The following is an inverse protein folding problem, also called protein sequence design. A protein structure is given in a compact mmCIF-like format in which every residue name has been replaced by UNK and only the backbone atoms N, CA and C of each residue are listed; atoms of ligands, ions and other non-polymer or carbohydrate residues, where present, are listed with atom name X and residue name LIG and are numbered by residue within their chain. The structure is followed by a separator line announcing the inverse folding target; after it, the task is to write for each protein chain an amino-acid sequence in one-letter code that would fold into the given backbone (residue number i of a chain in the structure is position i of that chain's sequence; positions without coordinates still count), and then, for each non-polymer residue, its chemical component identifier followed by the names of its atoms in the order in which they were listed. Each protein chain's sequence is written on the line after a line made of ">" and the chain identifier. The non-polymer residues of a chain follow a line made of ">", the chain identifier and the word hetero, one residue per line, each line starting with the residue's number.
data_IF_007784088948
#
_entry.id   IF_007784088948
#
_cell.length_a   1.000
_cell.length_b   1.000
_cell.length_c   1.000
_cell.angle_alpha   90.00
_cell.angle_beta   90.00
_cell.angle_gamma   90.00
#
_symmetry.space_group_name_H-M   'P 1'
#
loop_
_entity.id
_entity.type
_entity.pdbx_description
1 polymer ?
#
# COMPACT_ATOMS: atom_id res chain seq x y z
N UNK A 1 -12.57 3.88 2.59
CA UNK A 1 -13.63 4.65 2.45
C UNK A 1 -15.51 3.72 3.89
N UNK A 2 -15.37 2.52 3.61
CA UNK A 2 -16.28 1.82 4.81
C UNK A 2 -16.09 2.33 6.03
N UNK A 3 -14.52 2.17 6.36
CA UNK A 3 -14.23 2.52 7.95
C UNK A 3 -14.33 4.53 8.38
N UNK A 4 -14.38 4.90 6.70
CA UNK A 4 -14.75 6.73 6.95
C UNK A 4 -15.92 6.93 7.26
N UNK A 5 -16.46 5.93 6.32
CA UNK A 5 -18.32 6.31 6.52
C UNK A 5 -18.82 5.62 7.96
N UNK A 6 -18.43 4.70 8.74
CA UNK A 6 -18.60 4.29 10.11
C UNK A 6 -18.20 5.03 11.08
N UNK A 7 -16.72 6.09 10.94
CA UNK A 7 -15.98 6.97 12.09
C UNK A 7 -16.72 8.29 12.13
N UNK A 8 -17.17 8.66 10.59
CA UNK A 8 -17.62 10.22 10.64
C UNK A 8 -18.90 10.76 11.47
N UNK A 9 -18.58 11.97 11.79
CA UNK A 9 -20.06 12.91 12.16
C UNK A 9 -21.00 12.69 10.60
N UNK A 10 -22.16 12.49 11.23
CA UNK A 10 -23.50 11.49 10.13
C UNK A 10 -23.30 12.97 9.10
N UNK A 11 -23.17 14.91 9.71
CA UNK A 11 -23.17 15.62 9.02
C UNK A 11 -22.10 16.06 8.21
N UNK A 12 -21.21 15.43 8.49
CA UNK A 12 -19.89 15.76 7.46
C UNK A 12 -18.88 14.32 7.02
N UNK A 13 -18.62 14.55 5.94
CA UNK A 13 -17.48 13.20 5.69
C UNK A 13 -16.53 13.88 5.05
N UNK A 14 -15.08 13.73 5.72
CA UNK A 14 -13.60 14.07 5.31
C UNK A 14 -12.96 13.43 4.89
N UNK A 15 -12.48 13.21 3.78
CA UNK A 15 -11.46 12.33 3.14
C UNK A 15 -9.79 13.26 2.51
N UNK A 16 -9.13 12.71 2.90
CA UNK A 16 -7.39 12.93 2.51
C UNK A 16 -7.44 12.32 1.52
N UNK A 17 -6.96 13.25 0.38
CA UNK A 17 -6.35 12.30 -1.04
C UNK A 17 -4.79 12.47 -0.97
N UNK A 18 -4.76 11.08 -1.61
CA UNK A 18 -3.38 10.70 -2.62
C UNK A 18 -2.48 11.93 -3.44
N UNK A 19 -1.50 12.14 -4.13
CA UNK A 19 -0.81 12.63 -4.75
C UNK A 19 -1.37 12.30 -6.25
N UNK A 20 -2.36 12.82 -7.05
CA UNK A 20 -2.73 12.69 -8.01
C UNK A 20 -1.18 13.02 -9.39
N UNK A 21 -0.91 11.83 -10.09
CA UNK A 21 0.00 11.72 -11.04
C UNK A 21 -0.52 12.43 -12.67
N UNK A 22 -1.94 12.44 -12.86
CA UNK A 22 -2.69 13.03 -14.17
C UNK A 22 -2.99 14.03 -13.63
N UNK A 23 -3.11 15.04 -12.33
CA UNK A 23 -2.81 16.33 -12.60
C UNK A 23 -1.50 17.05 -13.10
N UNK A 24 -1.84 18.16 -13.56
CA UNK A 24 -0.74 18.73 -14.47
C UNK A 24 -0.67 19.71 -13.52
N UNK A 25 -1.19 20.40 -12.13
CA UNK A 25 -0.89 21.38 -11.16
C UNK A 25 -1.75 20.31 -9.61
N UNK A 26 -1.28 21.21 -8.50
CA UNK A 26 -1.60 20.65 -7.25
C UNK A 26 -1.63 22.17 -6.38
N UNK A 27 -2.70 22.12 -5.61
CA UNK A 27 -3.00 23.45 -4.51
C UNK A 27 -2.33 23.28 -3.76
N UNK A 28 -1.89 24.67 -3.05
CA UNK A 28 -0.75 24.41 -1.86
C UNK A 28 -0.85 25.48 -0.62
N UNK A 29 -1.04 25.10 0.24
CA UNK A 29 -1.64 25.82 1.53
C UNK A 29 -0.20 26.26 1.96
N UNK A 30 -0.26 27.74 1.95
CA UNK A 30 1.32 28.09 2.04
C UNK A 30 0.76 29.37 3.44
N UNK A 31 2.02 28.92 4.55
CA UNK A 31 1.78 29.81 5.19
C UNK A 31 2.35 31.07 5.79
N UNK A 32 1.86 32.33 5.14
CA UNK A 32 3.23 33.77 5.31
C UNK A 32 3.72 33.87 6.60
N UNK A 33 4.88 34.90 6.86
CA UNK A 33 5.15 35.26 7.52
C UNK A 33 4.41 35.97 8.83
N UNK A 34 3.44 36.31 8.54
CA UNK A 34 2.25 37.04 9.49
C UNK A 34 1.49 35.67 10.07
N UNK A 35 1.48 34.57 9.90
CA UNK A 35 0.84 33.14 10.56
C UNK A 35 -0.55 32.38 9.33
N UNK A 36 -1.01 33.61 8.23
CA UNK A 36 -1.67 33.57 7.86
C UNK A 36 -1.86 32.35 6.75
N UNK A 37 -2.42 31.91 6.27
CA UNK A 37 -2.49 30.56 5.34
C UNK A 37 -3.47 31.35 4.09
N UNK A 38 -2.78 31.15 2.86
CA UNK A 38 -3.21 31.24 1.80
C UNK A 38 -3.10 29.74 0.56
N UNK A 39 -3.71 29.73 0.13
CA UNK A 39 -3.93 29.01 -1.34
C UNK A 39 -3.42 29.36 -2.36
N UNK A 40 -2.55 28.44 -2.46
CA UNK A 40 -1.79 28.93 -4.27
C UNK A 40 -1.94 27.37 -5.33
N UNK A 41 -1.36 27.38 -6.18
CA UNK A 41 -1.27 26.34 -7.08
C UNK A 41 0.02 26.41 -7.92
N UNK A 42 0.52 25.08 -7.87
CA UNK A 42 2.13 24.88 -8.23
C UNK A 42 1.33 24.57 -9.65
N UNK A 43 2.22 24.86 -10.70
CA UNK A 43 1.68 24.13 -12.45
C UNK A 43 3.29 24.56 -13.01
N UNK A 44 3.28 23.31 -14.54
CA UNK A 44 4.67 23.53 -14.93
C UNK A 44 4.92 25.38 -15.56
N UNK A 45 5.73 25.15 -15.67
CA UNK A 45 5.80 26.69 -16.32
C UNK A 45 5.34 26.88 -18.02
N UNK A 46 4.41 28.13 -18.20
CA UNK A 46 4.10 28.06 -19.10
C UNK A 46 2.85 27.72 -19.71
N UNK A 47 2.23 26.54 -19.70
CA UNK A 47 0.40 25.96 -19.95
C UNK A 47 -0.55 26.66 -18.76
N UNK A 48 -1.63 27.10 -19.29
CA UNK A 48 -2.80 26.99 -18.19
C UNK A 48 -3.33 25.87 -17.95
N UNK A 49 -3.53 25.70 -16.36
CA UNK A 49 -4.25 24.87 -15.63
C UNK A 49 -5.29 24.04 -16.20
N UNK A 50 -5.16 22.35 -16.31
CA UNK A 50 -6.74 21.70 -16.86
C UNK A 50 -7.43 21.20 -15.49
N UNK A 51 -6.10 20.50 -14.96
CA UNK A 51 -6.36 19.30 -13.77
C UNK A 51 -5.27 19.66 -12.61
N UNK A 52 -6.17 20.45 -11.85
CA UNK A 52 -5.47 21.02 -10.59
C UNK A 52 -6.05 19.78 -9.24
N UNK A 53 -4.88 19.01 -8.40
CA UNK A 53 -4.97 17.99 -7.22
C UNK A 53 -5.65 18.82 -6.22
N UNK A 54 -5.74 18.19 -5.52
CA UNK A 54 -6.06 18.67 -4.11
C UNK A 54 -5.51 17.98 -2.81
N UNK A 55 -5.65 18.33 -1.57
CA UNK A 55 -5.54 17.29 -0.54
C UNK A 55 -6.36 16.70 0.06
N UNK A 56 -7.44 17.19 0.01
CA UNK A 56 -8.44 16.50 0.82
C UNK A 56 -9.70 17.07 0.11
N UNK A 57 -11.03 16.47 0.46
CA UNK A 57 -12.22 17.06 0.23
C UNK A 57 -13.23 16.68 1.25
N UNK A 58 -14.27 17.75 1.89
CA UNK A 58 -15.16 17.65 3.03
C UNK A 58 -16.04 17.77 2.15
N UNK A 59 -17.37 17.27 2.08
CA UNK A 59 -18.46 17.03 2.41
C UNK A 59 -19.72 17.56 3.60
N UNK A 60 -20.35 18.60 3.80
CA UNK A 60 -20.71 19.25 4.39
C UNK A 60 -22.21 19.53 4.55
N UNK A 61 -22.98 18.43 5.01
CA UNK A 61 -24.56 18.18 5.43
C UNK A 61 -25.25 19.71 5.27
N UNK A 62 -24.61 20.78 6.19
CA UNK A 62 -25.63 21.86 6.34
C UNK A 62 -25.68 23.01 5.55
N UNK A 63 -26.32 22.61 3.96
CA UNK A 63 -26.77 23.19 3.36
C UNK A 63 -28.33 23.36 3.69
N UNK A 64 -28.52 25.00 3.76
CA UNK A 64 -29.93 24.83 4.07
C UNK A 64 -31.12 25.14 2.68
N UNK A 65 -32.02 24.81 2.55
CA UNK A 65 -32.70 24.85 1.26
C UNK A 65 -33.34 26.00 1.18
N UNK A 66 -33.39 27.10 2.31
CA UNK A 66 -33.82 28.49 1.71
C UNK A 66 -32.47 28.82 1.06
N UNK A 67 -31.51 28.56 1.48
CA UNK A 67 -30.48 28.65 0.41
C UNK A 67 -30.66 29.48 -1.11
N UNK A 68 -31.18 28.80 -1.74
CA UNK A 68 -31.68 28.85 -3.27
C UNK A 68 -30.40 28.35 -3.87
N UNK A 69 -29.65 27.55 -2.85
CA UNK A 69 -28.47 26.41 -4.07
C UNK A 69 -28.88 25.20 -3.90
N UNK A 70 -28.54 24.29 -4.93
CA UNK A 70 -28.47 22.41 -4.91
C UNK A 70 -27.46 22.55 -4.06
N UNK A 71 -26.28 22.74 -4.27
CA UNK A 71 -24.39 22.57 -3.25
C UNK A 71 -23.74 23.45 -4.14
N UNK A 72 -22.82 24.08 -3.01
CA UNK A 72 -22.01 24.59 -2.92
C UNK A 72 -20.64 24.02 -3.26
N UNK A 73 -19.52 24.33 -3.89
CA UNK A 73 -18.29 23.62 -4.21
C UNK A 73 -17.38 25.23 -3.77
N UNK A 74 -16.45 24.84 -3.46
CA UNK A 74 -15.59 25.86 -2.48
C UNK A 74 -14.09 25.65 -2.43
N UNK A 75 -12.75 26.49 -2.72
CA UNK A 75 -11.45 25.86 -2.43
C UNK A 75 -11.16 26.33 -0.60
N UNK A 76 -10.60 25.35 0.11
CA UNK A 76 -10.45 25.89 1.06
C UNK A 76 -9.23 25.07 1.13
N UNK A 77 -7.87 26.37 1.78
CA UNK A 77 -6.37 25.74 1.69
C UNK A 77 -6.06 25.08 0.46
N UNK A 78 -6.00 23.78 0.49
CA UNK A 78 -5.15 22.81 -0.56
C UNK A 78 -6.27 22.07 -0.85
N UNK A 79 -7.72 21.95 0.41
CA UNK A 79 -8.46 20.86 -0.25
C UNK A 79 -10.05 21.87 -0.64
N UNK A 80 -10.64 21.05 -0.81
CA UNK A 80 -12.21 21.37 -1.64
C UNK A 80 -13.08 21.11 -0.08
N UNK A 81 -14.21 21.82 -0.28
CA UNK A 81 -15.17 22.15 0.08
C UNK A 81 -16.80 22.00 -0.30
N UNK A 82 -17.34 20.64 -0.45
CA UNK A 82 -18.95 20.87 -1.16
C UNK A 82 -19.87 20.80 0.22
N UNK A 83 -20.11 21.85 0.29
CA UNK A 83 -22.08 22.03 0.96
C UNK A 83 -22.98 21.57 0.17
N UNK A 84 -23.95 20.62 1.22
CA UNK A 84 -24.86 19.63 0.35
C UNK A 84 -25.84 19.82 1.18
N UNK A 85 -27.47 19.31 0.95
CA UNK A 85 -28.37 19.26 1.78
C UNK A 85 -27.78 18.06 2.80
N UNK A 86 -28.87 18.01 3.81
CA UNK A 86 -29.00 16.77 4.61
C UNK A 86 -29.44 15.33 3.93
N UNK A 87 -30.43 15.31 3.01
CA UNK A 87 -31.31 14.30 1.70
C UNK A 87 -29.96 14.06 1.07
N UNK A 88 -29.09 14.81 0.62
CA UNK A 88 -28.47 14.35 -0.03
C UNK A 88 -27.12 13.65 0.68
N UNK A 89 -26.41 14.62 1.58
CA UNK A 89 -26.14 13.48 2.33
C UNK A 89 -26.00 12.26 2.76
N UNK A 90 -27.48 11.99 2.93
CA UNK A 90 -27.65 10.23 3.66
C UNK A 90 -27.53 9.67 2.12
N UNK A 91 -28.26 10.03 0.84
CA UNK A 91 -27.80 9.85 -0.54
C UNK A 91 -26.46 9.21 -1.00
N UNK A 92 -25.63 10.25 -0.39
CA UNK A 92 -24.19 9.97 -0.91
C UNK A 92 -23.19 9.35 0.24
N UNK A 93 -23.90 9.19 1.16
CA UNK A 93 -23.26 8.08 2.22
C UNK A 93 -24.10 6.76 1.37
N UNK A 94 -25.23 6.59 1.21
CA UNK A 94 -26.27 5.03 0.91
C UNK A 94 -24.79 4.70 -0.39
N UNK A 95 -24.66 5.45 -1.17
CA UNK A 95 -24.17 5.08 -2.79
C UNK A 95 -22.43 4.84 -2.24
N UNK A 96 -21.94 5.45 -1.05
CA UNK A 96 -20.61 5.11 -0.55
C UNK A 96 -20.50 3.80 -0.05
N UNK A 97 -22.20 3.15 0.56
CA UNK A 97 -21.87 1.81 1.21
C UNK A 97 -22.10 1.03 0.24
N UNK A 98 -22.62 1.63 -1.10
CA UNK A 98 -23.26 0.38 -2.09
C UNK A 98 -22.24 0.30 -2.97
N UNK A 99 -20.97 1.05 -2.79
CA UNK A 99 -20.49 1.06 -4.03
C UNK A 99 -20.31 1.62 -5.14
N UNK A 100 -21.37 2.88 -5.83
CA UNK A 100 -22.04 2.86 -6.56
C UNK A 100 -21.54 4.22 -6.84
N UNK A 101 -21.30 4.75 -7.74
CA UNK A 101 -20.98 6.27 -8.19
C UNK A 101 -21.70 7.41 -7.85
N UNK A 102 -21.53 9.13 -7.38
CA UNK A 102 -22.30 9.24 -6.99
C UNK A 102 -22.36 11.05 -7.46
N UNK A 103 -23.36 11.65 -8.11
CA UNK A 103 -23.43 13.35 -8.56
C UNK A 103 -24.11 13.98 -8.14
N UNK A 104 -23.40 15.27 -7.55
CA UNK A 104 -23.93 16.33 -6.98
C UNK A 104 -23.72 17.41 -8.40
N UNK A 105 -25.05 18.16 -8.53
CA UNK A 105 -24.92 19.47 -9.24
C UNK A 105 -24.58 20.67 -8.10
N UNK A 106 -23.94 21.67 -8.52
CA UNK A 106 -23.86 22.61 -7.94
C UNK A 106 -24.14 24.05 -8.63
N UNK A 107 -24.36 24.45 -8.09
CA UNK A 107 -25.33 26.30 -7.86
C UNK A 107 -26.46 26.72 -7.56
N UNK A 108 -27.20 27.37 -7.83
CA UNK A 108 -28.06 27.74 -7.66
C UNK A 108 -29.68 27.07 -8.35
N UNK A 109 -30.88 27.30 -8.22
CA UNK A 109 -31.70 26.06 -8.55
C UNK A 109 -32.59 26.82 -9.77
N UNK A 110 -32.19 28.09 -10.17
CA UNK A 110 -32.80 28.91 -11.20
C UNK A 110 -31.95 29.60 -12.59
N UNK A 111 -30.73 29.20 -12.45
CA UNK A 111 -29.83 29.68 -13.12
C UNK A 111 -29.40 29.12 -14.35
N UNK A 112 -29.79 29.37 -14.95
CA UNK A 112 -29.67 28.76 -16.51
C UNK A 112 -28.14 28.66 -17.01
N UNK A 113 -26.96 28.90 -16.21
CA UNK A 113 -25.82 28.85 -16.31
C UNK A 113 -24.77 27.59 -16.50
N UNK A 114 -23.72 27.18 -16.63
CA UNK A 114 -22.90 26.45 -16.68
C UNK A 114 -23.25 25.65 -15.18
N UNK A 115 -23.86 24.58 -14.61
CA UNK A 115 -23.60 24.15 -13.57
C UNK A 115 -22.45 23.28 -13.40
N UNK A 116 -21.81 23.45 -12.11
CA UNK A 116 -20.76 23.18 -11.93
C UNK A 116 -20.86 21.41 -11.13
N UNK A 117 -20.04 20.47 -11.54
CA UNK A 117 -20.35 19.33 -11.10
C UNK A 117 -19.67 18.65 -10.10
N UNK A 118 -19.90 18.10 -9.36
CA UNK A 118 -18.62 17.34 -8.49
C UNK A 118 -19.08 15.87 -8.65
N UNK A 119 -18.38 15.06 -9.48
CA UNK A 119 -18.32 13.57 -9.54
C UNK A 119 -17.83 12.74 -8.62
N UNK A 120 -18.33 11.75 -7.76
CA UNK A 120 -17.61 10.91 -6.93
C UNK A 120 -17.90 9.36 -7.70
N UNK A 121 -16.52 8.33 -8.33
CA UNK A 121 -16.23 7.72 -9.03
C UNK A 121 -15.61 6.57 -8.31
N UNK A 122 -15.92 5.04 -8.61
CA UNK A 122 -14.95 4.26 -8.20
C UNK A 122 -14.76 3.95 -9.50
N UNK A 123 -13.05 4.10 -9.35
CA UNK A 123 -12.19 4.28 -10.51
C UNK A 123 -11.17 2.79 -9.98
N UNK A 124 -10.64 1.71 -11.11
CA UNK A 124 -10.07 1.01 -11.05
C UNK A 124 -8.68 1.43 -10.93
N UNK A 125 -8.16 1.48 -9.85
CA UNK A 125 -6.28 1.99 -9.45
C UNK A 125 -5.33 0.92 -10.06
N UNK A 126 -4.89 1.31 -10.84
CA UNK A 126 -3.79 0.76 -11.78
C UNK A 126 -2.86 1.33 -10.61
N UNK A 127 -2.76 0.97 -9.09
CA UNK A 127 -1.86 1.00 -8.28
C UNK A 127 -0.44 -0.10 -8.56
N UNK A 128 0.44 0.24 -9.04
CA UNK A 128 1.44 -0.39 -9.68
C UNK A 128 1.98 -0.41 -8.23
N UNK A 129 1.80 -1.42 -7.55
CA UNK A 129 2.65 -1.76 -6.00
C UNK A 129 4.08 -2.36 -6.44
N UNK A 130 5.28 -1.58 -5.44
CA UNK A 130 6.63 -2.68 -5.73
C UNK A 130 6.65 -2.19 -7.17
N UNK A 131 6.77 -0.86 -7.34
CA UNK A 131 7.51 -0.15 -8.94
C UNK A 131 8.94 -0.18 -8.75
N UNK A 132 9.77 -0.68 -9.89
CA UNK A 132 11.18 -0.98 -9.64
C UNK A 132 11.70 -2.13 -8.45
N UNK A 133 11.01 -2.60 -7.68
CA UNK A 133 11.62 -3.44 -6.90
C UNK A 133 11.83 -5.06 -7.79
N UNK A 134 13.06 -5.66 -7.86
CA UNK A 134 13.37 -6.49 -8.31
C UNK A 134 14.19 -7.84 -6.95
N UNK A 135 14.00 -8.98 -7.85
CA UNK A 135 13.95 -10.02 -6.71
C UNK A 135 15.89 -9.92 -6.56
N UNK A 136 16.42 -10.33 -5.29
CA UNK A 136 17.59 -10.56 -5.22
C UNK A 136 18.09 -11.82 -5.63
N UNK A 137 17.22 -12.81 -6.01
CA UNK A 137 17.78 -14.24 -6.46
C UNK A 137 18.07 -13.93 -7.80
N UNK A 138 17.46 -13.60 -8.91
CA UNK A 138 17.76 -13.73 -10.16
C UNK A 138 16.96 -12.64 -11.33
N UNK A 139 16.67 -11.19 -10.30
CA UNK A 139 16.31 -9.97 -11.17
C UNK A 139 15.07 -10.14 -11.48
N UNK A 140 14.07 -11.34 -11.22
CA UNK A 140 12.77 -10.72 -11.35
C UNK A 140 11.85 -9.45 -11.12
N UNK A 141 11.40 -9.07 -11.82
CA UNK A 141 10.44 -7.84 -11.51
C UNK A 141 9.37 -8.22 -10.30
N UNK A 142 9.17 -7.78 -9.34
CA UNK A 142 8.03 -7.45 -8.23
C UNK A 142 7.02 -6.61 -8.64
N UNK A 143 7.28 -5.67 -9.62
CA UNK A 143 6.11 -5.06 -9.61
C UNK A 143 4.94 -5.64 -10.11
N UNK A 144 3.79 -4.68 -9.47
CA UNK A 144 2.29 -5.43 -9.10
C UNK A 144 2.48 -6.46 -8.49
N UNK A 145 3.34 -7.17 -8.21
CA UNK A 145 2.87 -8.78 -6.84
C UNK A 145 2.76 -8.23 -5.55
N UNK A 146 1.44 -8.23 -4.91
CA UNK A 146 1.21 -8.48 -3.78
C UNK A 146 2.18 -8.83 -2.57
N UNK A 147 2.34 -7.78 -1.47
CA UNK A 147 3.60 -8.50 -0.71
C UNK A 147 2.63 -7.51 1.10
N UNK A 148 3.42 -8.01 1.88
CA UNK A 148 3.26 -8.16 2.92
C UNK A 148 4.25 -7.97 3.69
N UNK A 149 3.89 -6.83 5.04
CA UNK A 149 5.37 -6.43 5.84
C UNK A 149 5.33 -7.73 6.77
N UNK A 150 6.92 -7.90 6.75
CA UNK A 150 6.79 -8.95 8.14
C UNK A 150 7.30 -8.31 9.56
N UNK A 151 6.81 -8.49 10.22
CA UNK A 151 7.42 -8.56 11.80
C UNK A 151 8.00 -9.38 12.35
N UNK A 152 9.22 -9.87 12.84
CA UNK A 152 9.32 -10.76 13.59
C UNK A 152 9.53 -10.79 15.51
N UNK A 153 9.28 -11.34 15.44
CA UNK A 153 9.51 -11.18 17.25
C UNK A 153 10.65 -11.56 17.64
N UNK A 154 11.65 -12.12 17.10
CA UNK A 154 12.98 -12.14 17.22
C UNK A 154 14.23 -11.92 16.34
N UNK A 155 15.03 -10.63 17.23
CA UNK A 155 16.29 -10.77 16.23
C UNK A 155 16.86 -11.43 16.18
N UNK A 156 18.15 -11.81 14.95
CA UNK A 156 18.75 -12.76 14.62
C UNK A 156 19.91 -12.22 14.88
N UNK A 157 21.16 -11.73 15.89
CA UNK A 157 22.01 -10.71 15.99
C UNK A 157 23.55 -11.93 16.41
N UNK A 158 24.40 -11.62 14.92
CA UNK A 158 25.86 -11.84 15.95
C UNK A 158 26.74 -11.33 14.83
N UNK A 159 28.07 -10.98 15.95
CA UNK A 159 28.81 -10.09 15.29
C UNK A 159 28.44 -8.61 15.32
N UNK A 160 28.25 -7.90 15.98
CA UNK A 160 27.09 -7.21 15.83
C UNK A 160 26.41 -6.66 14.13
N UNK A 161 25.89 -7.70 13.80
CA UNK A 161 25.17 -7.66 12.43
C UNK A 161 23.94 -8.55 13.11
N UNK A 162 22.80 -7.66 12.39
CA UNK A 162 21.68 -8.56 12.39
C UNK A 162 20.74 -8.71 11.13
N UNK A 163 20.16 -9.99 10.83
CA UNK A 163 19.02 -10.49 9.99
C UNK A 163 17.79 -10.11 10.26
N UNK A 164 17.36 -9.01 8.88
CA UNK A 164 15.86 -9.29 9.77
C UNK A 164 14.98 -9.70 8.40
N UNK A 165 14.08 -10.13 8.25
CA UNK A 165 13.10 -10.37 7.07
C UNK A 165 11.89 -9.34 7.32
N UNK A 166 11.95 -8.38 6.54
CA UNK A 166 11.20 -7.47 6.32
C UNK A 166 9.71 -7.36 5.42
N UNK A 167 9.83 -8.41 4.35
CA UNK A 167 8.58 -8.35 3.54
C UNK A 167 8.67 -9.48 2.60
N UNK A 168 7.68 -9.83 2.58
CA UNK A 168 7.08 -11.01 2.02
C UNK A 168 6.17 -10.71 0.60
N UNK A 169 6.80 -11.24 -0.69
CA UNK A 169 5.88 -11.21 -1.96
C UNK A 169 5.57 -12.79 -2.42
N UNK A 170 4.34 -12.50 -2.80
CA UNK A 170 3.04 -13.87 -2.96
C UNK A 170 3.00 -13.91 -4.35
N UNK A 171 3.81 -14.41 -5.13
CA UNK A 171 3.69 -14.92 -6.59
C UNK A 171 2.98 -15.28 -7.32
N UNK A 172 1.75 -15.99 -6.90
CA UNK A 172 0.47 -16.52 -7.20
C UNK A 172 -0.30 -15.54 -7.05
N UNK A 173 -0.85 -14.80 -7.96
CA UNK A 173 -2.25 -13.74 -7.89
C UNK A 173 -3.38 -14.17 -7.14
N UNK A 174 -3.78 -15.39 -6.73
CA UNK A 174 -5.07 -15.93 -6.76
C UNK A 174 -5.13 -16.59 -4.80
N UNK A 175 -5.04 -15.69 -4.31
CA UNK A 175 -5.39 -15.65 -2.96
C UNK A 175 -7.13 -15.46 -2.52
N UNK A 176 -7.76 -16.51 -2.38
CA UNK A 176 -8.66 -16.62 -1.09
C UNK A 176 -8.50 -16.02 -0.03
N UNK A 177 -9.11 -15.06 0.75
CA UNK A 177 -8.80 -14.29 1.97
C UNK A 177 -8.69 -14.82 3.50
N UNK A 178 -9.26 -16.54 3.09
CA UNK A 178 -9.17 -16.98 4.07
C UNK A 178 -7.76 -17.68 4.25
N UNK A 179 -6.61 -18.19 3.33
CA UNK A 179 -5.54 -18.39 3.07
C UNK A 179 -4.52 -17.66 3.17
N UNK A 180 -4.60 -16.38 3.39
CA UNK A 180 -3.95 -15.55 3.84
C UNK A 180 -3.11 -15.20 5.04
N UNK A 181 -3.98 -15.70 6.14
CA UNK A 181 -3.64 -15.80 7.59
C UNK A 181 -2.72 -17.09 7.52
N UNK A 182 -2.85 -18.11 6.67
CA UNK A 182 -2.39 -19.23 7.17
C UNK A 182 -0.93 -19.29 6.18
N UNK A 183 -0.86 -18.00 5.03
CA UNK A 183 0.43 -17.58 4.63
C UNK A 183 1.14 -16.64 4.95
N UNK A 184 0.44 -16.18 6.06
CA UNK A 184 1.69 -15.36 6.39
C UNK A 184 2.12 -16.04 8.06
N UNK A 185 1.60 -16.97 8.44
CA UNK A 185 2.11 -17.54 9.34
C UNK A 185 2.89 -18.14 9.00
N UNK A 186 2.78 -18.63 8.06
CA UNK A 186 4.13 -19.62 7.29
C UNK A 186 5.37 -18.89 7.29
N UNK A 187 4.78 -17.71 6.17
CA UNK A 187 6.13 -17.28 5.79
C UNK A 187 6.64 -16.60 7.64
N UNK A 188 6.18 -16.04 8.84
CA UNK A 188 6.85 -15.90 9.26
C UNK A 188 7.86 -17.26 9.71
N UNK A 189 7.33 -18.57 9.80
CA UNK A 189 7.67 -19.70 10.18
C UNK A 189 9.67 -19.94 9.80
N UNK A 190 9.50 -19.53 8.14
CA UNK A 190 10.51 -19.50 7.25
C UNK A 190 11.05 -18.73 7.68
N UNK A 191 10.68 -17.47 7.82
CA UNK A 191 11.47 -16.12 8.32
C UNK A 191 12.65 -16.32 9.34
N UNK A 192 11.95 -17.13 10.35
CA UNK A 192 12.38 -17.64 11.80
C UNK A 192 13.22 -18.53 11.28
N UNK A 193 13.02 -19.80 10.57
CA UNK A 193 14.25 -20.66 10.16
C UNK A 193 15.52 -20.44 9.46
N UNK A 194 15.13 -19.39 8.73
CA UNK A 194 16.18 -18.73 7.60
C UNK A 194 16.89 -17.90 8.77
N UNK A 195 16.84 -16.69 9.72
CA UNK A 195 17.44 -16.09 10.45
C UNK A 195 18.46 -16.88 11.38
N UNK A 196 17.19 -17.95 11.49
CA UNK A 196 18.42 -18.60 12.72
C UNK A 196 19.65 -19.11 11.89
N UNK A 197 19.54 -20.19 10.84
CA UNK A 197 20.75 -20.34 9.59
C UNK A 197 21.72 -19.32 9.41
N UNK A 198 21.15 -18.52 8.97
CA UNK A 198 21.66 -17.31 8.57
C UNK A 198 22.92 -16.72 9.53
N UNK A 199 22.49 -17.00 10.83
CA UNK A 199 23.09 -16.06 11.83
C UNK A 199 24.18 -16.57 12.81
N UNK A 200 24.93 -17.69 12.05
CA UNK A 200 26.31 -17.96 12.18
C UNK A 200 27.15 -17.29 11.22
N UNK A 201 26.69 -16.88 9.58
CA UNK A 201 27.04 -16.34 8.73
C UNK A 201 27.50 -14.65 8.44
N UNK A 202 26.40 -14.11 9.09
CA UNK A 202 26.12 -13.05 9.21
C UNK A 202 27.56 -11.86 8.95
N UNK A 203 28.43 -11.83 9.45
CA UNK A 203 29.70 -11.26 9.15
C UNK A 203 30.59 -11.86 7.59
N UNK A 204 30.31 -12.89 7.33
CA UNK A 204 30.61 -13.27 6.48
C UNK A 204 30.01 -12.70 5.22
N UNK A 205 28.70 -13.09 5.24
CA UNK A 205 28.04 -12.72 4.25
C UNK A 205 27.95 -11.55 4.25
N UNK A 206 27.89 -10.57 4.99
CA UNK A 206 27.94 -8.56 4.93
C UNK A 206 29.01 -8.57 4.44
N UNK A 207 30.58 -9.27 5.09
CA UNK A 207 31.60 -8.66 4.94
C UNK A 207 31.77 -9.15 2.73
N UNK A 208 31.40 -9.81 2.10
CA UNK A 208 30.87 -10.42 0.99
C UNK A 208 30.04 -9.41 0.31
N UNK A 209 29.03 -8.48 0.70
CA UNK A 209 28.48 -7.46 0.18
C UNK A 209 27.09 -8.06 0.04
N UNK A 210 26.38 -9.65 0.59
CA UNK A 210 25.49 -9.65 0.34
C UNK A 210 24.05 -9.32 1.49
N UNK A 211 24.26 -8.04 0.92
CA UNK A 211 23.83 -7.31 2.31
C UNK A 211 21.89 -7.31 2.18
N UNK A 212 21.42 -8.11 0.73
CA UNK A 212 19.49 -8.03 0.36
C UNK A 212 20.00 -9.72 -0.24
N UNK A 213 18.96 -10.42 0.87
CA UNK A 213 18.86 -12.00 0.76
C UNK A 213 17.68 -12.34 0.31
N UNK A 214 17.15 -12.76 -0.92
CA UNK A 214 15.71 -13.60 -1.18
C UNK A 214 15.95 -14.46 -0.75
N UNK A 215 14.66 -15.65 -0.59
CA UNK A 215 14.34 -16.60 -0.24
C UNK A 215 12.83 -17.01 -0.57
N UNK A 216 13.07 -17.63 -1.79
CA UNK A 216 11.34 -17.85 -2.25
C UNK A 216 11.42 -19.40 -2.11
N UNK A 217 10.13 -19.67 -1.66
CA UNK A 217 9.55 -20.94 -1.42
C UNK A 217 8.88 -21.53 -2.69
N UNK A 218 7.97 -22.59 -3.26
CA UNK A 218 7.22 -22.78 -4.20
C UNK A 218 6.91 -24.41 -3.36
N UNK A 219 5.45 -24.58 -3.99
CA UNK A 219 4.79 -25.38 -3.04
C UNK A 219 3.39 -25.84 -3.65
N UNK A 220 3.50 -27.08 -4.01
CA UNK A 220 2.34 -27.17 -5.03
C UNK A 220 2.29 -28.76 -4.14
N UNK A 221 0.88 -29.59 -5.19
CA UNK A 221 0.58 -31.27 -4.74
C UNK A 221 1.95 -32.01 -5.01
N UNK A 222 2.67 -31.43 -6.01
CA UNK A 222 3.70 -32.58 -6.39
C UNK A 222 5.22 -31.89 -6.80
N UNK A 223 5.36 -30.52 -6.29
CA UNK A 223 6.38 -30.25 -6.44
C UNK A 223 6.60 -29.22 -4.53
N UNK A 224 7.60 -29.62 -4.31
CA UNK A 224 8.05 -28.46 -3.05
C UNK A 224 9.93 -28.18 -3.23
N UNK A 225 10.13 -27.41 -3.33
CA UNK A 225 11.19 -26.38 -3.38
C UNK A 225 11.21 -25.59 -2.76
N UNK A 226 12.98 -24.56 -2.67
CA UNK A 226 13.10 -23.35 -2.53
C UNK A 226 14.19 -22.85 -3.14
N UNK A 227 14.61 -21.42 -3.60
CA UNK A 227 15.72 -21.06 -3.93
C UNK A 227 16.40 -20.11 -2.66
N UNK A 228 17.58 -19.51 -2.66
CA UNK A 228 17.91 -18.97 -1.94
C UNK A 228 19.14 -17.69 -2.88
N UNK A 229 19.07 -16.84 -2.58
CA UNK A 229 20.24 -15.45 -3.49
C UNK A 229 20.19 -14.37 -3.18
N UNK A 230 21.08 -13.58 -3.33
CA UNK A 230 21.82 -12.50 -3.16
C UNK A 230 22.41 -11.33 -4.66
N UNK A 231 21.74 -10.46 -4.71
CA UNK A 231 22.57 -10.08 -6.63
C UNK A 231 22.79 -10.65 -7.76
N UNK A 232 21.09 -11.21 -7.75
CA UNK A 232 20.61 -12.05 -8.92
C UNK A 232 21.59 -13.28 -8.72
N UNK A 233 22.28 -13.87 -8.25
CA UNK A 233 23.09 -15.21 -7.84
C UNK A 233 22.28 -15.66 -6.61
N UNK A 234 22.66 -16.96 -7.39
CA UNK A 234 22.14 -18.35 -5.71
C UNK A 234 23.01 -17.50 -4.68
N UNK A 235 23.13 -18.37 -3.64
CA UNK A 235 23.80 -18.32 -2.65
C UNK A 235 24.99 -19.39 -2.44
N UNK A 236 26.28 -19.15 -2.18
CA UNK A 236 27.42 -20.08 -2.17
C UNK A 236 26.64 -21.32 -1.00
N UNK A 237 26.94 -22.69 -1.78
CA UNK A 237 27.04 -23.92 -1.28
C UNK A 237 26.63 -24.20 0.18
N UNK A 238 27.84 -23.34 0.93
CA UNK A 238 27.47 -23.66 2.29
C UNK A 238 26.89 -23.16 3.52
N UNK A 239 25.83 -21.93 2.70
CA UNK A 239 25.41 -21.41 3.38
C UNK A 239 23.96 -22.20 3.02
N UNK A 240 23.68 -22.68 1.71
CA UNK A 240 22.46 -23.77 1.38
C UNK A 240 22.53 -24.87 2.34
N UNK A 241 23.77 -25.51 2.71
CA UNK A 241 23.21 -27.16 3.29
C UNK A 241 22.94 -26.69 4.74
N UNK A 242 22.80 -25.47 5.45
CA UNK A 242 22.68 -25.16 6.53
C UNK A 242 21.18 -24.67 6.60
N UNK A 243 20.81 -23.81 5.24
CA UNK A 243 19.46 -23.28 5.53
C UNK A 243 18.53 -24.96 4.99
N UNK A 244 19.41 -25.62 4.06
CA UNK A 244 18.59 -27.25 4.28
C UNK A 244 17.66 -27.63 5.44
N UNK A 245 19.35 -27.81 6.29
CA UNK A 245 18.91 -28.43 7.57
C UNK A 245 17.90 -27.47 8.93
N UNK A 246 17.88 -26.32 8.04
CA UNK A 246 16.47 -25.59 9.03
C UNK A 246 14.96 -25.29 8.16
N UNK A 247 15.54 -25.10 6.87
CA UNK A 247 13.88 -24.75 6.21
C UNK A 247 13.42 -26.13 5.97
N UNK A 248 14.21 -27.45 5.08
CA UNK A 248 13.37 -28.44 4.57
C UNK A 248 12.45 -29.29 5.91
N UNK A 249 12.48 -28.80 6.82
CA UNK A 249 11.65 -29.56 7.80
C UNK A 249 10.40 -28.54 8.30
N UNK A 250 10.72 -27.17 8.51
CA UNK A 250 9.22 -26.44 7.95
C UNK A 250 8.86 -26.45 7.13
N UNK A 251 9.30 -26.61 5.78
CA UNK A 251 8.61 -26.34 4.70
C UNK A 251 7.68 -28.16 4.06
N UNK A 252 8.16 -29.19 4.46
CA UNK A 252 7.52 -30.41 4.87
C UNK A 252 6.60 -30.27 5.78
N UNK A 253 6.48 -30.00 6.98
CA UNK A 253 5.60 -29.84 8.00
C UNK A 253 3.91 -29.00 7.56
N UNK A 254 4.36 -28.11 6.06
CA UNK A 254 3.21 -27.13 5.94
C UNK A 254 2.43 -27.94 4.77
N UNK A 255 3.47 -29.18 3.26
CA UNK A 255 2.61 -30.14 2.36
C UNK A 255 1.65 -30.75 2.67
N UNK A 256 1.29 -31.03 3.96
CA UNK A 256 -0.17 -31.48 3.68
C UNK A 256 -1.65 -30.98 3.68
N UNK A 257 -0.85 -29.69 4.10
CA UNK A 257 -1.65 -28.53 4.36
C UNK A 257 -2.58 -27.87 3.43
N UNK A 258 -3.70 -28.16 2.92
CA UNK A 258 -4.54 -28.05 1.37
C UNK A 258 -5.09 -26.50 1.52
N UNK A 259 -4.74 -25.76 3.43
CA UNK A 259 -5.22 -24.21 3.28
C UNK A 259 -4.07 -23.64 2.78
N UNK A 260 -2.77 -23.85 2.56
CA UNK A 260 -1.61 -23.68 2.00
C UNK A 260 -1.43 -23.32 0.35
N UNK A 261 -1.31 -24.53 0.03
CA UNK A 261 -1.12 -24.87 -1.51
C UNK A 261 -2.69 -24.56 -2.88
N UNK A 262 -2.38 -24.10 -3.51
CA UNK A 262 -0.42 -23.68 -3.96
C UNK A 262 0.10 -22.76 -3.29
N UNK A 263 1.50 -22.59 -3.35
CA UNK A 263 2.12 -21.22 -2.78
C UNK A 263 3.64 -21.18 -3.56
N UNK A 264 3.41 -19.66 -4.09
CA UNK A 264 4.66 -19.20 -4.34
C UNK A 264 4.95 -18.03 -3.71
N UNK A 265 6.46 -18.03 -2.78
CA UNK A 265 6.24 -17.04 -2.17
C UNK A 265 7.60 -16.39 -1.81
N UNK A 266 8.22 -15.05 -2.01
CA UNK A 266 9.47 -14.64 -2.19
C UNK A 266 9.80 -14.16 -0.45
N UNK A 267 10.56 -14.30 0.18
CA UNK A 267 10.70 -13.62 1.26
C UNK A 267 12.17 -12.94 1.07
N UNK A 268 12.28 -11.50 1.35
CA UNK A 268 13.76 -10.81 1.33
C UNK A 268 13.86 -10.40 3.29
N UNK A 269 15.42 -10.73 3.30
CA UNK A 269 15.87 -10.58 4.01
C UNK A 269 16.96 -9.41 4.27
N UNK A 270 17.12 -8.54 4.55
CA UNK A 270 18.41 -7.23 4.97
C UNK A 270 19.44 -7.50 5.89
N UNK A 271 20.62 -7.65 5.84
CA UNK A 271 22.01 -7.37 6.98
C UNK A 271 22.09 -6.01 6.90
N UNK A 272 21.84 -6.00 8.30
CA UNK A 272 22.15 -4.66 9.16
C UNK A 272 23.21 -4.56 10.05
N UNK A 273 23.57 -3.37 10.58
CA UNK A 273 24.64 -3.37 11.16
C UNK A 273 24.02 -3.12 12.87
N UNK A 274 23.89 -3.30 14.19
CA UNK A 274 23.56 -3.32 14.85
C UNK A 274 24.57 -2.19 15.45
N UNK A 275 23.54 -1.20 15.92
CA UNK A 275 23.75 0.30 16.42
C UNK A 275 23.54 0.13 17.94
N UNK A 276 24.63 -0.56 18.65
CA UNK A 276 24.24 -0.78 19.87
C UNK A 276 25.77 0.45 20.72
#
# INVERSE_FOLDING_TARGET
>A
ILKVIHSCNEHVISIGASFSLEADSHLVCVQNSDGIYQTQANSAAGQPRKVTGASFVVFNGALKTSSGFLAKSSIVEDGMMVQITQDMMEALRQALRDKKDFRITCGKIDSGDLSEEVTIRWVETVDIKNKGIVSPIDGQSMEGIPSERICQDTDFEAHDKVVKCTEVFYLLRDREPASAVAHLQFAKEIATACGAALCPHLKTLKNSGMNKIGLRVSMDIDMVEYRAGSGGQPLPQLYLNDLDSALIPVIHNRTSDTSILPLVMELIFFLIESLS
#
